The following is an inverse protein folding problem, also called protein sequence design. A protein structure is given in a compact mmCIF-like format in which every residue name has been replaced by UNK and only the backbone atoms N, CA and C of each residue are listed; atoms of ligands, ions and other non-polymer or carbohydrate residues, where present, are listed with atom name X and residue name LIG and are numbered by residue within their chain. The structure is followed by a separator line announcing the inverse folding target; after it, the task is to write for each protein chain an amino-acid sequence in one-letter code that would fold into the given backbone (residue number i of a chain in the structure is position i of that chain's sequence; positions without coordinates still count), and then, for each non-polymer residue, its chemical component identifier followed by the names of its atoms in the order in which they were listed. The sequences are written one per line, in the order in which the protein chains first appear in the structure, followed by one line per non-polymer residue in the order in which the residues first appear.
data_IF_140739388288
#
_entry.id   IF_140739388288
#
_cell.length_a   1.000
_cell.length_b   1.000
_cell.length_c   1.000
_cell.angle_alpha   90.00
_cell.angle_beta   90.00
_cell.angle_gamma   90.00
#
_symmetry.space_group_name_H-M   'P 1'
#
loop_
_entity.id
_entity.type
_entity.pdbx_description
1 polymer ?
#
# COMPACT_ATOMS: atom_id res chain seq x y z
N UNK A 1 7.13 -20.20 -24.55
CA UNK A 1 6.46 -19.55 -23.28
C UNK A 1 7.18 -18.36 -23.80
N UNK A 2 6.40 -17.17 -23.93
CA UNK A 2 6.73 -15.47 -23.71
C UNK A 2 7.24 -15.31 -21.99
N UNK A 3 8.12 -15.23 -21.43
CA UNK A 3 8.53 -14.52 -20.52
C UNK A 3 7.93 -13.18 -20.27
N UNK A 4 6.89 -13.30 -19.27
CA UNK A 4 6.02 -11.57 -18.77
C UNK A 4 7.27 -10.85 -18.07
N UNK A 5 7.31 -9.96 -18.52
CA UNK A 5 8.33 -9.15 -18.20
C UNK A 5 8.04 -9.16 -16.50
N UNK A 6 9.74 -8.68 -15.82
CA UNK A 6 9.64 -8.77 -14.53
C UNK A 6 8.82 -7.61 -13.79
N UNK A 7 7.34 -8.37 -13.21
CA UNK A 7 6.69 -7.34 -12.55
C UNK A 7 7.53 -6.36 -11.56
N UNK A 8 7.23 -5.18 -11.64
CA UNK A 8 7.99 -4.12 -10.43
C UNK A 8 7.53 -4.57 -9.16
N UNK A 9 8.59 -4.05 -8.47
CA UNK A 9 8.85 -4.66 -6.95
C UNK A 9 6.82 -4.00 -6.57
N UNK A 10 6.46 -4.61 -5.53
CA UNK A 10 5.43 -4.41 -4.60
C UNK A 10 5.59 -3.11 -4.27
N UNK A 11 6.19 -2.35 -3.74
CA UNK A 11 6.48 -0.81 -2.93
C UNK A 11 7.17 -0.22 -3.91
N UNK A 12 6.87 -0.32 -5.50
CA UNK A 12 6.99 0.65 -6.78
C UNK A 12 5.73 0.58 -7.18
N UNK A 13 4.61 -0.13 -6.68
CA UNK A 13 3.60 0.29 -7.86
C UNK A 13 2.48 1.35 -7.31
N UNK A 14 1.75 2.18 -7.71
CA UNK A 14 1.00 2.92 -7.97
C UNK A 14 0.30 3.08 -6.72
N UNK A 15 -0.37 1.82 -6.73
CA UNK A 15 -1.20 1.08 -5.21
C UNK A 15 -0.66 1.37 -4.28
N UNK A 16 0.25 1.04 -4.31
CA UNK A 16 1.43 0.79 -2.73
C UNK A 16 1.89 1.93 -2.31
N UNK A 17 2.60 2.98 -2.83
CA UNK A 17 2.49 4.46 -3.23
C UNK A 17 1.08 5.19 -2.39
N UNK A 18 0.43 5.01 -2.80
CA UNK A 18 -1.12 5.95 -2.35
C UNK A 18 -1.84 5.54 -1.24
N UNK A 19 -1.53 3.98 -0.81
CA UNK A 19 -2.00 3.38 0.34
C UNK A 19 -0.75 3.90 2.04
N UNK A 20 0.37 4.06 0.91
CA UNK A 20 1.46 4.95 2.33
C UNK A 20 0.87 6.70 2.11
N UNK A 21 0.66 7.34 0.83
CA UNK A 21 0.08 8.80 1.14
C UNK A 21 -1.23 8.68 2.19
N UNK A 22 -2.45 7.80 1.54
CA UNK A 22 -3.56 8.19 2.50
C UNK A 22 -3.42 7.88 3.94
N UNK A 23 -2.30 7.08 4.39
CA UNK A 23 -2.08 6.89 5.66
C UNK A 23 -1.29 8.44 6.70
N UNK A 24 -0.24 9.05 5.42
CA UNK A 24 0.36 10.14 5.89
C UNK A 24 -0.83 11.13 6.25
N UNK A 25 -1.89 11.34 4.76
CA UNK A 25 -2.91 11.82 5.11
C UNK A 25 -4.13 11.61 6.20
N UNK A 26 -4.09 11.05 6.81
CA UNK A 26 -5.14 10.25 8.25
C UNK A 26 -6.08 9.82 7.32
N UNK A 27 -6.04 9.00 6.31
CA UNK A 27 -7.18 8.70 5.70
C UNK A 27 -7.58 7.42 6.37
N UNK A 28 -8.59 7.05 6.92
CA UNK A 28 -8.46 5.67 7.67
C UNK A 28 -8.50 4.41 6.71
N UNK A 29 -8.98 3.50 6.98
CA UNK A 29 -8.55 1.86 6.46
C UNK A 29 -9.83 1.66 5.33
N UNK A 30 -10.41 2.70 5.65
CA UNK A 30 -12.02 2.49 5.07
C UNK A 30 -11.71 3.10 3.77
N UNK A 31 -10.64 3.73 3.28
CA UNK A 31 -11.23 4.25 2.64
C UNK A 31 -10.29 3.81 1.14
N UNK A 32 -10.03 2.35 1.62
CA UNK A 32 -9.20 2.27 0.24
C UNK A 32 -10.00 1.29 -0.92
N UNK A 33 -9.69 2.37 -2.01
CA UNK A 33 -10.76 2.93 -3.12
C UNK A 33 -11.25 0.89 -3.90
N UNK A 34 -10.50 0.15 -3.79
CA UNK A 34 -10.58 -1.28 -3.95
C UNK A 34 -11.61 -1.84 -3.76
N UNK A 35 -12.09 -2.65 -4.67
CA UNK A 35 -13.69 -3.70 -4.32
C UNK A 35 -12.43 -4.77 -3.54
N UNK A 36 -13.03 -5.46 -2.95
CA UNK A 36 -12.82 -7.14 -2.66
C UNK A 36 -12.84 -8.08 -3.77
N UNK A 37 -13.29 -7.83 -5.31
CA UNK A 37 -12.81 -8.23 -6.48
C UNK A 37 -11.68 -8.07 -6.89
N UNK A 38 -10.84 -6.96 -6.56
CA UNK A 38 -9.75 -6.53 -7.06
C UNK A 38 -8.40 -6.77 -6.33
N UNK A 39 -8.40 -7.70 -5.38
CA UNK A 39 -7.21 -8.30 -4.46
C UNK A 39 -5.90 -7.95 -4.63
N UNK A 40 -5.76 -8.25 -6.04
CA UNK A 40 -3.76 -7.97 -6.18
C UNK A 40 -4.08 -6.21 -5.43
N UNK A 41 -4.68 -5.32 -5.83
CA UNK A 41 -3.67 -4.22 -6.10
C UNK A 41 -5.05 -3.61 -4.71
N UNK A 42 -5.87 -3.84 -4.25
CA UNK A 42 -5.78 -3.72 -2.94
C UNK A 42 -4.86 -3.96 -1.49
N UNK A 43 -4.24 -5.11 -1.78
CA UNK A 43 -3.16 -5.81 -1.14
C UNK A 43 -2.36 -5.06 -0.91
N UNK A 44 -1.44 -4.20 -2.28
CA UNK A 44 -0.56 -3.70 -2.48
C UNK A 44 -1.40 -2.40 -1.71
N UNK A 45 -2.00 -1.61 -1.97
CA UNK A 45 -2.37 -0.59 -1.24
C UNK A 45 -2.55 -0.53 0.00
N UNK A 46 -2.62 -1.66 0.89
CA UNK A 46 -3.25 -2.17 2.07
C UNK A 46 -1.57 -2.47 2.42
N UNK A 47 -0.64 -2.93 1.73
CA UNK A 47 0.69 -3.22 2.31
C UNK A 47 1.34 -2.00 2.75
N UNK A 48 1.38 -1.03 1.14
CA UNK A 48 1.81 0.47 1.93
C UNK A 48 1.04 0.94 2.72
N UNK A 49 0.05 1.23 3.11
CA UNK A 49 -0.66 1.77 4.06
C UNK A 49 -0.22 1.31 5.51
N UNK A 50 0.15 0.01 5.97
CA UNK A 50 0.21 -0.50 6.94
C UNK A 50 1.86 -0.55 7.70
N UNK A 51 2.85 -0.39 6.40
CA UNK A 51 4.60 -0.32 6.34
C UNK A 51 4.39 1.48 7.11
N UNK A 52 3.56 1.95 6.14
CA UNK A 52 3.53 3.67 6.72
C UNK A 52 3.08 3.64 7.80
N UNK A 53 2.01 3.16 8.60
CA UNK A 53 1.64 3.19 9.59
C UNK A 53 2.85 2.47 11.01
N UNK A 54 3.71 1.61 10.40
CA UNK A 54 4.66 0.63 11.80
C UNK A 54 5.44 2.18 11.68
N UNK A 55 6.04 2.54 10.66
CA UNK A 55 7.11 3.49 10.32
C UNK A 55 6.76 4.72 10.96
N UNK A 56 5.33 5.46 10.96
CA UNK A 56 5.02 6.34 12.31
C UNK A 56 5.21 6.09 13.44
N UNK A 57 4.83 4.49 13.99
CA UNK A 57 4.38 4.12 15.16
C UNK A 57 5.55 3.89 15.88
N UNK A 58 7.08 3.96 15.20
CA UNK A 58 7.99 3.31 15.24
C UNK A 58 8.34 4.95 15.86
N UNK A 59 7.92 6.22 15.84
CA UNK A 59 8.62 7.36 15.27
C UNK A 59 8.33 8.06 17.04
N UNK A 60 7.45 7.32 17.83
CA UNK A 60 6.63 7.84 19.26
C UNK A 60 7.64 7.07 20.20
N UNK A 61 8.39 6.66 20.02
CA UNK A 61 9.23 6.57 21.10
C UNK A 61 10.45 7.54 21.45
N UNK A 62 10.20 8.00 22.92
CA UNK A 62 10.89 8.72 23.52
C UNK A 62 12.70 8.63 23.57
#
# INVERSE_FOLDING_TARGET
MKRRPPEPWPENTAEYIAGGLARQQRKSRDACPYSLGQLNVRSLWLAGWHDTDMTMGRRRLP
#
